data_IF_447053453605
#
_entry.id   IF_447053453605
#
_cell.length_a   1.000
_cell.length_b   1.000
_cell.length_c   1.000
_cell.angle_alpha   90.00
_cell.angle_beta   90.00
_cell.angle_gamma   90.00
#
_symmetry.space_group_name_H-M   'P 1'
#
loop_
_entity.id
_entity.type
_entity.pdbx_description
1 polymer ?
#
# COMPACT_ATOMS: atom_id res chain seq x y z
N UNK A 1 11.34 0.79 17.52
CA UNK A 1 11.22 1.93 16.61
C UNK A 1 10.68 1.18 14.91
N UNK A 2 11.22 0.72 15.00
CA UNK A 2 10.35 -0.08 13.48
C UNK A 2 9.08 -0.78 13.45
N UNK A 3 8.95 -1.39 14.17
CA UNK A 3 7.28 -1.89 14.80
C UNK A 3 6.66 -0.66 15.13
N UNK A 4 7.02 0.13 16.05
CA UNK A 4 5.71 1.66 16.21
C UNK A 4 5.81 1.69 15.44
N UNK A 5 6.57 2.69 14.27
CA UNK A 5 6.18 2.74 12.82
C UNK A 5 4.69 1.99 12.21
N UNK A 6 5.74 0.58 11.84
CA UNK A 6 4.47 -0.27 11.31
C UNK A 6 3.12 -0.20 11.78
N UNK A 7 3.08 -0.22 13.40
CA UNK A 7 1.84 -0.23 13.90
C UNK A 7 0.93 0.94 13.05
N UNK A 8 1.56 2.20 13.22
CA UNK A 8 0.98 3.28 12.99
C UNK A 8 0.57 3.25 11.61
N UNK A 9 1.30 2.82 10.30
CA UNK A 9 1.13 2.57 9.23
C UNK A 9 0.07 1.99 8.88
N UNK A 10 -0.51 0.45 9.94
CA UNK A 10 -1.42 -0.40 9.94
C UNK A 10 -3.05 0.44 10.02
N UNK A 11 -3.01 0.93 11.39
CA UNK A 11 -3.80 2.26 11.96
C UNK A 11 -4.43 2.76 10.36
N UNK A 12 -3.38 3.96 10.30
CA UNK A 12 -3.89 4.26 9.00
C UNK A 12 -4.65 3.70 8.00
N UNK A 13 -4.01 2.59 7.40
CA UNK A 13 -4.89 1.53 6.80
C UNK A 13 -5.98 1.16 7.21
N UNK A 14 -6.35 1.62 8.22
CA UNK A 14 -7.27 1.06 8.95
C UNK A 14 -8.71 2.24 8.77
N UNK A 15 -7.97 3.54 8.56
CA UNK A 15 -8.93 5.05 9.22
C UNK A 15 -9.22 4.80 7.49
N UNK A 16 -7.93 4.72 6.42
CA UNK A 16 -8.86 4.84 5.18
C UNK A 16 -9.28 4.00 4.83
N UNK A 17 -9.83 2.48 5.12
CA UNK A 17 -10.45 1.52 5.15
C UNK A 17 -11.58 1.65 5.51
N UNK A 18 -11.99 1.65 6.95
CA UNK A 18 -13.32 2.84 7.25
C UNK A 18 -14.15 3.41 6.93
N UNK A 19 -13.27 4.85 6.18
CA UNK A 19 -13.87 5.61 5.74
C UNK A 19 -14.57 5.63 4.52
N UNK A 20 -13.77 4.41 3.31
CA UNK A 20 -14.16 3.80 2.25
C UNK A 20 -15.40 3.23 2.37
N UNK A 21 -15.46 2.19 3.79
CA UNK A 21 -16.60 1.60 3.50
C UNK A 21 -17.96 2.31 3.99
N UNK A 22 -17.87 3.16 4.31
CA UNK A 22 -18.63 4.59 4.84
C UNK A 22 -19.23 4.85 3.34
N UNK A 23 -18.20 5.81 2.61
CA UNK A 23 -18.40 6.35 1.59
C UNK A 23 -18.87 5.21 0.51
N UNK A 24 -18.63 4.16 0.47
CA UNK A 24 -19.31 3.12 -0.38
C UNK A 24 -20.86 2.66 -0.13
N UNK A 25 -21.52 3.03 1.13
CA UNK A 25 -22.42 2.84 1.96
C UNK A 25 -23.43 4.32 0.78
N UNK A 26 -22.83 5.68 1.58
CA UNK A 26 -23.19 6.59 0.75
C UNK A 26 -23.62 6.67 -0.29
N UNK A 27 -22.70 6.02 -1.63
CA UNK A 27 -22.98 5.92 -2.71
C UNK A 27 -23.95 5.21 -3.01
N UNK A 28 -24.11 4.24 -2.72
CA UNK A 28 -24.82 3.00 -3.30
C UNK A 28 -26.01 3.23 -2.58
N UNK A 29 -26.12 4.41 -1.72
CA UNK A 29 -27.55 5.13 -1.19
C UNK A 29 -28.46 5.81 -1.85
N UNK A 30 -27.67 6.80 -2.64
CA UNK A 30 -27.78 7.85 -3.44
C UNK A 30 -27.68 7.56 -4.68
N UNK A 31 -26.51 6.88 -5.41
CA UNK A 31 -25.84 6.86 -6.75
C UNK A 31 -26.20 5.66 -7.58
N UNK A 32 -26.75 4.56 -6.73
CA UNK A 32 -26.72 3.01 -7.20
C UNK A 32 -26.89 2.99 -8.85
N UNK A 33 -27.94 3.66 -8.96
CA UNK A 33 -28.71 3.39 -10.38
C UNK A 33 -27.74 3.72 -11.58
N UNK A 34 -26.65 5.05 -11.01
CA UNK A 34 -25.72 5.74 -11.39
C UNK A 34 -24.53 5.33 -12.24
N UNK A 35 -24.19 4.32 -11.48
CA UNK A 35 -23.10 3.58 -11.61
C UNK A 35 -23.62 2.55 -12.44
N UNK A 36 -22.32 2.90 -13.58
CA UNK A 36 -21.97 1.93 -14.41
C UNK A 36 -21.30 0.10 -13.97
N UNK A 37 -21.51 -0.89 -14.13
CA UNK A 37 -20.99 -2.00 -13.30
C UNK A 37 -19.61 -1.94 -13.41
N UNK A 38 -18.96 -1.62 -14.95
CA UNK A 38 -17.18 -1.18 -14.96
C UNK A 38 -17.06 -0.44 -13.94
N UNK A 39 -17.49 0.69 -13.70
CA UNK A 39 -16.67 1.45 -13.09
C UNK A 39 -16.64 0.65 -11.07
N UNK A 40 -17.24 0.03 -10.92
CA UNK A 40 -17.84 -1.10 -9.71
C UNK A 40 -16.19 -1.80 -9.85
N UNK A 41 -16.34 -2.73 -10.73
CA UNK A 41 -15.74 -3.62 -11.13
C UNK A 41 -14.09 -3.12 -11.48
N UNK A 42 -13.72 -1.76 -12.14
CA UNK A 42 -12.55 -1.44 -12.11
C UNK A 42 -12.05 -0.60 -10.54
N UNK A 43 -12.73 -0.40 -9.62
CA UNK A 43 -12.83 0.14 -8.62
C UNK A 43 -12.24 -0.92 -7.42
N UNK A 44 -13.13 -2.02 -7.75
CA UNK A 44 -13.22 -3.53 -6.90
C UNK A 44 -11.24 -4.08 -7.06
N UNK A 45 -10.97 -4.03 -8.29
CA UNK A 45 -9.94 -4.88 -8.93
C UNK A 45 -8.61 -3.81 -8.15
N UNK A 46 -8.58 -2.32 -8.68
CA UNK A 46 -7.76 -1.42 -7.69
C UNK A 46 -7.92 -1.84 -6.03
N UNK A 47 -8.93 -2.02 -5.76
CA UNK A 47 -8.67 -2.04 -4.03
C UNK A 47 -7.87 -3.53 -3.58
N UNK A 48 -8.57 -4.59 -4.50
CA UNK A 48 -7.73 -5.67 -4.49
C UNK A 48 -6.06 -5.72 -4.54
N UNK A 49 -5.21 -4.75 -5.74
CA UNK A 49 -4.33 -4.58 -5.80
C UNK A 49 -3.53 -3.66 -4.76
N UNK A 50 -4.32 -3.05 -3.99
CA UNK A 50 -3.94 -2.19 -2.42
C UNK A 50 -3.67 -2.76 -1.66
N UNK A 51 -4.87 -3.88 -1.11
CA UNK A 51 -5.13 -4.86 -0.02
C UNK A 51 -4.49 -5.88 -0.34
N UNK A 52 -3.42 -6.57 -1.74
CA UNK A 52 -2.08 -7.40 -1.89
C UNK A 52 -1.01 -6.96 -1.30
N UNK A 53 -0.92 -5.37 -1.96
CA UNK A 53 0.09 -4.69 -1.10
C UNK A 53 0.48 -4.81 0.07
N UNK A 54 -0.73 -3.99 0.73
CA UNK A 54 -0.62 -4.43 2.40
C UNK A 54 -0.17 -5.56 2.47
N UNK A 55 -0.65 -7.15 2.48
CA UNK A 55 -0.70 -8.40 3.03
C UNK A 55 0.74 -8.42 2.44
N UNK A 56 1.20 -8.44 1.44
CA UNK A 56 2.87 -9.05 1.36
C UNK A 56 3.87 -7.58 2.14
N UNK A 57 3.37 -6.51 2.22
CA UNK A 57 4.35 -5.71 3.11
C UNK A 57 4.85 -6.00 4.42
N UNK A 58 3.18 -6.38 4.99
CA UNK A 58 3.44 -7.05 6.48
C UNK A 58 4.31 -8.01 6.24
N UNK A 59 4.19 -9.51 5.60
CA UNK A 59 4.78 -10.39 5.24
C UNK A 59 6.31 -10.10 5.25
N UNK A 60 6.50 -8.79 4.20
CA UNK A 60 8.21 -8.66 3.64
C UNK A 60 8.34 -8.11 4.74
N UNK A 61 7.98 -7.36 5.92
CA UNK A 61 8.33 -6.41 7.52
C UNK A 61 9.27 -7.84 7.82
N UNK A 62 8.65 -8.80 8.02
CA UNK A 62 8.86 -9.84 9.19
C UNK A 62 10.17 -11.13 8.15
N UNK A 63 10.30 -10.90 7.39
CA UNK A 63 11.07 -12.00 5.84
C UNK A 63 12.27 -11.19 5.95
N UNK A 64 11.96 -9.83 5.73
CA UNK A 64 13.28 -8.68 5.24
C UNK A 64 13.96 -8.95 3.95
N UNK A 65 13.25 -9.41 3.08
CA UNK A 65 13.45 -9.68 1.45
C UNK A 65 13.31 -8.43 0.64
N UNK A 66 14.63 -7.88 0.32
CA UNK A 66 14.49 -6.65 -0.56
C UNK A 66 13.92 -6.59 -1.65
N UNK A 67 14.05 -7.47 -2.37
CA UNK A 67 13.31 -8.25 -3.28
C UNK A 67 11.50 -8.26 -3.78
N UNK A 68 11.04 -8.81 -2.77
CA UNK A 68 9.63 -8.41 -2.44
C UNK A 68 9.67 -7.21 -2.31
N UNK A 69 9.99 -5.94 -1.33
CA UNK A 69 9.83 -4.46 -1.29
C UNK A 69 9.98 -4.49 -2.49
N UNK A 70 10.86 -4.23 -3.26
CA UNK A 70 10.78 -3.54 -4.87
C UNK A 70 9.76 -3.62 -5.51
N UNK A 71 9.64 -4.92 -5.38
CA UNK A 71 8.52 -5.38 -5.73
C UNK A 71 7.28 -4.78 -6.13
N UNK A 72 6.96 -4.52 -4.17
CA UNK A 72 5.84 -3.31 -4.16
C UNK A 72 5.90 -2.10 -4.22
N UNK A 73 6.84 -1.59 -4.46
CA UNK A 73 7.50 -0.17 -5.41
C UNK A 73 6.51 0.16 -7.05
N UNK A 74 6.75 -1.42 -7.42
CA UNK A 74 6.25 -1.06 -8.61
C UNK A 74 4.68 -1.43 -8.51
N UNK A 75 4.18 -2.38 -7.73
CA UNK A 75 2.86 -2.56 -7.82
C UNK A 75 2.13 -1.45 -7.31
N UNK A 76 3.04 -0.31 -6.66
CA UNK A 76 2.81 1.59 -5.80
C UNK A 76 2.49 1.96 -6.97
N UNK A 77 3.14 2.06 -8.18
CA UNK A 77 3.23 2.80 -9.53
C UNK A 77 2.14 2.80 -10.48
N UNK A 78 2.54 1.39 -10.14
CA UNK A 78 0.88 0.79 -11.47
C UNK A 78 -0.80 1.38 -10.67
N UNK A 79 -0.60 1.01 -9.40
CA UNK A 79 -1.65 1.25 -8.56
C UNK A 79 -2.51 3.09 -9.08
N UNK A 80 -1.12 3.96 -8.89
CA UNK A 80 -1.07 5.39 -8.94
C UNK A 80 -1.32 5.61 -10.75
N UNK A 81 -0.62 4.88 -11.14
CA UNK A 81 -1.00 5.14 -12.49
C UNK A 81 -2.65 4.97 -12.85
N UNK A 82 -3.46 3.31 -12.24
CA UNK A 82 -4.63 3.42 -12.92
C UNK A 82 -5.71 4.17 -12.02
N UNK A 83 -5.38 4.71 -10.85
CA UNK A 83 -6.05 5.57 -9.86
C UNK A 83 -6.31 6.60 -10.79
N UNK A 84 -5.10 7.41 -11.89
CA UNK A 84 -5.13 9.13 -12.54
C UNK A 84 -6.21 8.17 -13.88
N UNK A 85 -6.17 7.15 -14.57
CA UNK A 85 -6.47 7.00 -15.72
C UNK A 85 -7.79 6.83 -15.11
N UNK A 86 -8.50 6.09 -14.46
CA UNK A 86 -10.10 5.80 -13.70
C UNK A 86 -9.97 6.92 -13.53
N UNK A 87 -9.61 8.49 -12.70
CA UNK A 87 -9.99 9.51 -12.49
C UNK A 87 -10.23 10.56 -13.64
N UNK A 88 -10.42 10.33 -15.37
CA UNK A 88 -10.26 10.62 -16.33
C UNK A 88 -11.76 10.27 -16.58
N UNK A 89 -11.98 8.58 -16.69
CA UNK A 89 -13.04 7.77 -16.84
C UNK A 89 -14.49 8.06 -16.50
N UNK A 90 -13.90 7.99 -15.08
CA UNK A 90 -15.12 7.47 -14.09
C UNK A 90 -16.04 8.95 -14.21
N UNK A 91 -17.24 8.43 -13.27
CA UNK A 91 -18.44 9.77 -13.96
C UNK A 91 -17.93 10.74 -12.67
N UNK A 92 -18.37 11.91 -12.83
CA UNK A 92 -18.75 13.09 -11.66
C UNK A 92 -19.38 12.95 -10.34
N UNK A 93 -18.85 11.86 -9.66
CA UNK A 93 -19.56 11.08 -8.16
C UNK A 93 -19.08 11.92 -7.12
N UNK A 94 -19.61 12.30 -5.84
CA UNK A 94 -18.41 12.85 -5.32
C UNK A 94 -17.30 12.09 -4.92
N UNK A 95 -18.32 10.63 -4.06
CA UNK A 95 -17.28 9.47 -3.03
C UNK A 95 -16.77 9.23 -4.44
N UNK A 96 -16.79 8.64 -5.29
CA UNK A 96 -15.93 8.22 -6.43
C UNK A 96 -14.67 8.49 -6.59
N UNK A 97 -14.22 9.63 -6.43
CA UNK A 97 -12.76 10.34 -6.69
C UNK A 97 -12.16 9.83 -5.17
N UNK A 98 -12.97 10.46 -3.59
CA UNK A 98 -12.63 10.21 -2.71
C UNK A 98 -12.13 8.35 -2.90
N UNK A 99 -12.95 7.79 -2.76
CA UNK A 99 -12.70 6.24 -2.54
C UNK A 99 -11.61 6.01 -3.26
N UNK A 100 -11.52 6.72 -4.37
CA UNK A 100 -9.90 6.34 -5.06
C UNK A 100 -8.92 6.67 -4.43
N UNK A 101 -8.93 7.59 -3.91
CA UNK A 101 -7.95 8.50 -3.05
C UNK A 101 -7.76 7.57 -1.82
N UNK A 102 -8.72 7.27 -1.16
CA UNK A 102 -8.54 6.35 0.19
C UNK A 102 -7.52 5.12 -0.41
N UNK A 103 -7.91 4.38 -1.63
CA UNK A 103 -7.47 3.20 -2.20
C UNK A 103 -5.75 3.71 -2.16
N UNK A 104 -5.52 4.78 -2.69
CA UNK A 104 -4.19 4.85 -2.90
C UNK A 104 -3.59 4.93 -1.72
N UNK A 105 -4.07 5.83 -1.03
CA UNK A 105 -3.50 5.99 0.71
C UNK A 105 -3.30 4.75 1.28
N UNK A 106 -4.10 3.33 1.65
CA UNK A 106 -4.19 2.14 1.78
C UNK A 106 -2.66 1.67 0.95
N UNK A 107 -2.54 1.75 -0.60
CA UNK A 107 -1.47 1.04 -1.04
C UNK A 107 -0.03 2.09 -0.56
N UNK A 108 -0.37 3.46 -0.38
CA UNK A 108 0.93 4.01 0.17
C UNK A 108 1.65 3.55 1.38
N UNK A 109 0.52 3.37 2.67
CA UNK A 109 1.30 3.18 3.72
C UNK A 109 1.03 1.83 3.35
N UNK A 110 1.06 0.83 3.23
CA UNK A 110 1.66 -0.74 3.05
C UNK A 110 3.11 0.06 2.14
N UNK A 111 3.37 0.70 1.40
CA UNK A 111 4.64 0.38 0.59
C UNK A 111 5.35 1.26 1.80
N UNK A 112 5.29 1.90 2.67
CA UNK A 112 5.44 2.21 4.05
C UNK A 112 6.51 1.46 4.53
N UNK A 113 5.10 0.90 4.88
CA UNK A 113 5.98 -0.71 5.87
C UNK A 113 6.90 -2.13 4.86
N UNK A 114 6.83 -1.55 3.81
CA UNK A 114 7.88 -1.95 3.05
C UNK A 114 8.97 -1.43 2.69
N UNK A 115 9.36 -0.17 3.07
CA UNK A 115 10.41 0.59 3.20
C UNK A 115 10.92 0.36 4.19
N UNK A 116 10.15 0.72 5.49
CA UNK A 116 10.62 0.57 6.52
C UNK A 116 11.46 -1.56 6.56
N UNK A 117 10.72 -2.15 6.09
CA UNK A 117 11.04 -4.01 6.05
C UNK A 117 12.58 -3.60 5.21
N UNK A 118 13.04 -2.74 4.39
CA UNK A 118 14.05 -2.74 3.11
C UNK A 118 15.34 -1.97 4.58
N UNK A 119 15.05 -0.92 5.04
CA UNK A 119 15.89 -0.41 6.08
C UNK A 119 16.15 -1.43 7.46
N UNK A 120 15.23 -1.90 7.83
CA UNK A 120 15.40 -3.57 9.25
C UNK A 120 16.30 -4.33 8.69
N UNK A 121 16.44 -4.48 7.07
CA UNK A 121 17.27 -5.61 6.59
C UNK A 121 18.67 -5.12 6.26
N UNK A 122 18.88 -3.94 6.22
CA UNK A 122 19.87 -3.26 5.84
C UNK A 122 20.61 -2.75 6.98
N UNK A 123 20.10 -2.71 7.91
CA UNK A 123 20.59 -1.97 9.30
C UNK A 123 21.32 -3.56 9.86
N UNK A 124 20.77 -4.72 9.69
CA UNK A 124 20.63 -6.06 10.28
C UNK A 124 22.17 -6.47 9.47
N UNK A 125 22.30 -6.41 8.19
CA UNK A 125 23.27 -6.81 7.59
C UNK A 125 24.28 -5.78 8.03
N UNK A 126 24.22 -4.80 7.96
CA UNK A 126 25.68 -3.82 8.65
C UNK A 126 26.17 -3.86 10.10
N UNK A 127 25.40 -4.58 10.77
CA UNK A 127 25.56 -4.84 12.18
C UNK A 127 26.74 -6.28 12.09
N UNK A 128 26.74 -7.05 10.87
CA UNK A 128 27.32 -8.13 11.00
C UNK A 128 28.58 -7.61 9.84
N UNK A 129 28.79 -7.01 9.30
CA UNK A 129 29.95 -6.54 9.21
C UNK A 129 31.19 -5.35 10.09
N UNK A 130 30.68 -5.52 10.96
CA UNK A 130 31.55 -5.01 12.54
C UNK A 130 32.46 -5.80 13.03
N UNK A 131 32.37 -7.04 12.29
CA UNK A 131 33.78 -7.36 12.89
C UNK A 131 34.42 -8.40 11.89
N UNK A 132 35.38 -9.20 11.46
CA UNK A 132 37.13 -8.64 11.81
C UNK A 132 37.89 -7.77 10.29
N UNK A 133 38.52 -7.01 10.69
CA UNK A 133 40.62 -7.11 10.04
C UNK A 133 40.63 -7.41 10.88
N UNK A 134 40.93 -8.55 10.82
CA UNK A 134 42.11 -8.70 11.56
C UNK A 134 43.64 -9.22 11.19
N UNK A 135 44.66 -8.32 10.47
CA UNK A 135 45.46 -7.88 9.95
C UNK A 135 46.14 -9.34 9.99
N UNK A 136 46.27 -10.60 9.45
CA UNK A 136 47.57 -11.47 9.69
C UNK A 136 48.62 -11.09 9.26
N UNK A 137 49.55 -10.13 9.87
CA UNK A 137 51.11 -10.30 8.94
C UNK A 137 51.77 -11.50 9.98
N UNK A 138 52.10 -12.25 8.65
CA UNK A 138 53.66 -12.91 8.59
C UNK A 138 54.44 -13.29 7.56
#
# INVERSE_FOLDING_TARGET
LYFGLMLRYLELISDFAEENARRVIELLQRYKQKLPKWAIERISNLNDLAHDLVLKSVDCFFIGDIKIANSLMEMLKFIELERDRMLQELPEIPHLRLILWNITRIADNGAGIALIAINNALEKKSKICSKSWTTAFK
#
